data_IF_987741688681
#
_entry.id   IF_987741688681
#
_cell.length_a   1.000
_cell.length_b   1.000
_cell.length_c   1.000
_cell.angle_alpha   90.00
_cell.angle_beta   90.00
_cell.angle_gamma   90.00
#
_symmetry.space_group_name_H-M   'P 1'
#
loop_
_entity.id
_entity.type
_entity.pdbx_description
1 polymer ?
#
# COMPACT_ATOMS: atom_id res chain seq x y z
N UNK A 1 70.38 10.88 -17.51
CA UNK A 1 69.43 10.46 -16.61
C UNK A 1 68.19 9.96 -15.84
N UNK A 2 66.76 11.01 -16.43
CA UNK A 2 66.16 10.91 -15.16
C UNK A 2 64.93 11.77 -15.72
N UNK A 3 64.81 12.15 -16.78
CA UNK A 3 63.69 13.04 -17.47
C UNK A 3 62.48 12.63 -17.47
N UNK A 4 62.04 11.48 -17.81
CA UNK A 4 60.61 10.57 -18.58
C UNK A 4 59.94 10.33 -16.91
N UNK A 5 60.49 10.18 -15.97
CA UNK A 5 59.76 10.01 -14.64
C UNK A 5 59.41 11.33 -14.31
N UNK A 6 60.28 12.50 -14.00
CA UNK A 6 59.72 13.55 -13.61
C UNK A 6 58.12 14.69 -14.56
N UNK A 7 57.91 14.06 -15.70
CA UNK A 7 56.93 14.36 -16.10
C UNK A 7 55.82 13.28 -16.28
N UNK A 8 55.56 12.32 -15.82
CA UNK A 8 54.86 11.55 -15.33
C UNK A 8 54.20 11.36 -14.12
N UNK A 9 55.29 11.94 -13.11
CA UNK A 9 54.71 12.13 -11.61
C UNK A 9 53.82 13.60 -11.59
N UNK A 10 54.01 14.42 -12.70
CA UNK A 10 53.12 15.94 -12.81
C UNK A 10 52.06 15.72 -13.43
N UNK A 11 51.74 14.76 -14.23
CA UNK A 11 50.65 14.12 -14.94
C UNK A 11 49.42 13.29 -13.79
N UNK A 12 49.90 12.80 -13.10
CA UNK A 12 49.60 12.00 -12.37
C UNK A 12 49.16 12.71 -11.00
N UNK A 13 49.87 13.94 -10.77
CA UNK A 13 49.66 15.47 -9.21
C UNK A 13 48.38 15.66 -10.39
N UNK A 14 48.13 16.23 -11.47
CA UNK A 14 47.16 16.96 -12.39
C UNK A 14 45.67 16.29 -12.70
N UNK A 15 46.31 15.34 -12.40
CA UNK A 15 44.55 14.31 -12.51
C UNK A 15 44.40 14.41 -11.02
N UNK A 16 44.78 14.33 -10.26
CA UNK A 16 44.53 13.83 -8.47
C UNK A 16 44.15 15.35 -8.24
N UNK A 17 44.77 16.72 -8.39
CA UNK A 17 44.36 17.76 -8.21
C UNK A 17 43.10 18.28 -9.52
N UNK A 18 42.79 17.97 -10.24
CA UNK A 18 41.48 18.09 -11.28
C UNK A 18 40.18 17.17 -10.53
N UNK A 19 40.61 15.91 -10.00
CA UNK A 19 39.81 15.14 -9.17
C UNK A 19 38.79 15.44 -8.08
N UNK A 20 40.13 16.13 -7.13
CA UNK A 20 39.18 16.71 -6.12
C UNK A 20 38.91 18.12 -6.13
N UNK A 21 39.29 18.94 -7.30
CA UNK A 21 38.48 20.15 -7.57
C UNK A 21 37.14 20.02 -7.98
N UNK A 22 36.72 18.73 -8.95
CA UNK A 22 35.89 18.62 -9.28
C UNK A 22 35.13 17.92 -7.91
N UNK A 23 35.46 17.59 -6.75
CA UNK A 23 34.58 16.84 -6.13
C UNK A 23 34.20 17.77 -4.96
N UNK A 24 35.17 18.91 -4.73
CA UNK A 24 34.83 20.35 -4.04
C UNK A 24 34.06 21.17 -4.41
N UNK A 25 33.91 21.31 -5.90
CA UNK A 25 32.80 21.67 -6.63
C UNK A 25 31.38 21.54 -6.21
N UNK A 26 31.54 20.08 -6.78
CA UNK A 26 30.01 19.40 -6.64
C UNK A 26 30.00 19.29 -4.51
N UNK A 27 30.77 19.18 -4.03
CA UNK A 27 30.28 19.73 -2.76
C UNK A 27 29.41 20.74 -2.23
N UNK A 28 30.30 21.78 -2.82
CA UNK A 28 29.85 23.44 -2.91
C UNK A 28 28.52 23.48 -3.19
N UNK A 29 28.20 22.98 -4.76
CA UNK A 29 27.32 23.01 -5.39
C UNK A 29 25.63 22.54 -4.93
N UNK A 30 26.01 21.40 -4.21
CA UNK A 30 24.83 20.64 -2.75
C UNK A 30 24.89 21.77 -1.94
N UNK A 31 26.20 22.36 -0.96
CA UNK A 31 25.89 22.58 0.30
C UNK A 31 24.73 24.22 0.18
N UNK A 32 25.73 24.43 -0.82
CA UNK A 32 24.52 26.20 -1.30
C UNK A 32 22.81 26.06 -1.93
N UNK A 33 23.11 24.60 -2.69
CA UNK A 33 21.95 24.40 -3.30
C UNK A 33 21.73 25.24 -4.88
N UNK A 34 22.95 24.98 -5.32
CA UNK A 34 23.34 25.17 -6.72
C UNK A 34 22.64 24.48 -7.49
N UNK A 35 22.39 22.85 -6.97
CA UNK A 35 22.00 21.62 -7.51
C UNK A 35 20.36 21.80 -7.32
N UNK A 36 19.80 22.02 -6.50
CA UNK A 36 18.31 22.51 -5.85
C UNK A 36 17.51 22.48 -7.36
N UNK A 37 17.10 21.48 -7.87
CA UNK A 37 16.20 21.54 -8.95
C UNK A 37 14.78 22.25 -7.65
N UNK A 38 13.97 23.04 -8.23
CA UNK A 38 12.82 22.71 -7.53
C UNK A 38 12.52 21.39 -7.36
N UNK A 39 12.13 21.20 -6.49
CA UNK A 39 11.35 19.76 -5.80
C UNK A 39 10.11 19.64 -6.16
N UNK A 40 10.30 17.96 -6.35
CA UNK A 40 8.77 17.71 -7.21
C UNK A 40 7.61 18.10 -6.39
N UNK A 41 7.59 17.96 -5.50
CA UNK A 41 6.57 17.97 -4.14
C UNK A 41 6.05 19.61 -3.62
N UNK A 42 6.74 20.55 -4.16
CA UNK A 42 6.06 21.93 -4.64
C UNK A 42 5.21 22.14 -5.59
N UNK A 43 5.89 21.70 -7.15
CA UNK A 43 5.40 21.74 -8.09
C UNK A 43 3.99 20.56 -8.64
N UNK A 44 4.42 19.81 -7.31
CA UNK A 44 2.80 18.73 -7.30
C UNK A 44 2.12 19.14 -6.30
N UNK A 45 2.23 20.04 -5.74
CA UNK A 45 0.96 20.59 -4.44
C UNK A 45 0.46 21.60 -5.17
N UNK A 46 1.00 22.35 -6.91
CA UNK A 46 0.17 23.24 -7.00
C UNK A 46 -0.48 22.58 -8.47
N UNK A 47 0.76 21.81 -9.39
CA UNK A 47 -0.15 20.87 -10.41
C UNK A 47 -1.35 20.02 -9.63
N UNK A 48 -1.69 19.37 -8.69
CA UNK A 48 -2.03 18.91 -7.69
C UNK A 48 -3.79 19.49 -7.64
N UNK A 49 -3.49 20.71 -7.06
CA UNK A 49 -5.21 21.61 -6.99
C UNK A 49 -5.50 22.15 -8.23
N UNK A 50 -5.00 22.31 -9.32
CA UNK A 50 -5.17 22.75 -10.86
C UNK A 50 -5.80 21.55 -11.44
N UNK A 51 -5.34 20.00 -10.95
CA UNK A 51 -5.52 18.99 -12.03
C UNK A 51 -6.71 18.24 -11.31
N UNK A 52 -7.49 18.86 -9.85
CA UNK A 52 -8.56 17.69 -9.42
C UNK A 52 -9.82 18.37 -10.34
N UNK A 53 -9.66 19.45 -11.22
CA UNK A 53 -10.84 20.04 -12.18
C UNK A 53 -11.32 19.35 -13.53
N UNK A 54 -10.24 18.66 -14.11
CA UNK A 54 -9.74 17.89 -15.41
C UNK A 54 -9.22 16.99 -15.81
N UNK A 55 -9.09 16.08 -14.33
CA UNK A 55 -7.99 14.41 -15.01
C UNK A 55 -9.32 13.18 -14.92
N UNK A 56 -9.22 12.70 -15.50
CA UNK A 56 -10.64 11.46 -15.18
C UNK A 56 -9.94 10.80 -14.26
N UNK A 57 -10.99 10.93 -12.86
CA UNK A 57 -11.02 10.45 -11.75
C UNK A 57 -11.09 9.16 -11.35
N UNK A 58 -10.61 8.27 -10.74
CA UNK A 58 -10.03 6.84 -10.98
C UNK A 58 -11.57 6.39 -10.44
N UNK A 59 -12.52 6.76 -10.24
CA UNK A 59 -13.86 6.48 -10.20
C UNK A 59 -14.57 6.49 -11.57
N UNK A 60 -14.46 6.08 -12.48
CA UNK A 60 -15.03 6.92 -13.96
C UNK A 60 -14.34 5.73 -14.71
N UNK A 61 -15.19 4.86 -15.57
CA UNK A 61 -15.02 4.17 -16.77
C UNK A 61 -15.30 2.90 -16.18
N UNK A 62 -15.72 1.49 -16.91
CA UNK A 62 -15.54 -0.01 -16.84
C UNK A 62 -15.00 -0.51 -15.56
N UNK A 63 -13.86 0.19 -15.50
CA UNK A 63 -12.94 -0.62 -14.68
C UNK A 63 -13.80 -0.36 -12.89
N UNK A 64 -14.11 0.52 -12.84
CA UNK A 64 -15.08 1.38 -11.59
C UNK A 64 -16.25 0.29 -11.53
N UNK A 65 -17.14 0.78 -12.61
CA UNK A 65 -18.25 0.13 -12.57
C UNK A 65 -18.59 -1.58 -12.31
N UNK A 66 -17.25 -2.18 -12.67
CA UNK A 66 -16.96 -3.75 -12.72
C UNK A 66 -16.18 -3.55 -11.31
N UNK A 67 -15.47 -3.18 -11.00
CA UNK A 67 -15.28 -3.15 -9.51
C UNK A 67 -16.68 -3.03 -8.51
N UNK A 68 -17.41 -1.95 -8.59
CA UNK A 68 -18.55 -1.74 -7.92
C UNK A 68 -19.53 -2.57 -8.00
N UNK A 69 -19.39 -3.25 -8.98
CA UNK A 69 -21.02 -4.26 -8.68
C UNK A 69 -20.08 -5.42 -7.85
N UNK A 70 -18.69 -6.19 -8.00
CA UNK A 70 -17.98 -6.97 -7.89
C UNK A 70 -17.89 -6.74 -6.03
N UNK A 71 -17.73 -5.46 -5.61
CA UNK A 71 -17.56 -5.19 -3.78
C UNK A 71 -18.82 -5.35 -3.53
N UNK A 72 -20.21 -4.96 -4.19
CA UNK A 72 -21.63 -5.04 -3.72
C UNK A 72 -21.85 -6.25 -3.29
N UNK A 73 -21.11 -7.42 -4.40
CA UNK A 73 -21.59 -8.73 -4.31
C UNK A 73 -21.34 -9.32 -2.80
N UNK A 74 -19.56 -8.72 -2.84
CA UNK A 74 -19.11 -9.61 -1.70
C UNK A 74 -19.48 -8.25 0.02
N UNK A 75 -20.37 -7.60 -0.14
CA UNK A 75 -20.61 -7.00 0.95
C UNK A 75 -21.05 -7.56 2.23
N UNK A 76 -22.01 -8.80 2.34
CA UNK A 76 -21.94 -9.41 3.30
C UNK A 76 -20.91 -10.11 3.84
N UNK A 77 -19.85 -10.59 2.99
CA UNK A 77 -18.67 -11.23 3.50
C UNK A 77 -17.86 -9.80 4.16
N UNK A 78 -17.81 -8.74 3.45
CA UNK A 78 -16.97 -7.36 3.81
C UNK A 78 -17.83 -7.62 5.44
N UNK A 79 -18.48 -7.09 5.31
CA UNK A 79 -19.45 -6.99 6.79
C UNK A 79 -19.36 -7.59 7.95
N UNK A 80 -19.48 -8.48 7.59
CA UNK A 80 -19.07 -9.71 8.56
C UNK A 80 -17.81 -9.80 9.22
N UNK A 81 -16.32 -9.62 8.28
CA UNK A 81 -15.19 -9.50 8.48
C UNK A 81 -15.21 -8.36 9.60
N UNK A 82 -15.54 -7.17 8.91
CA UNK A 82 -15.60 -5.90 10.30
C UNK A 82 -16.29 -6.11 11.05
N UNK A 83 -17.70 -6.23 11.80
CA UNK A 83 -18.34 -6.95 12.54
C UNK A 83 -17.43 -7.65 14.07
N UNK A 84 -16.98 -9.03 13.20
CA UNK A 84 -15.91 -9.90 14.08
C UNK A 84 -14.60 -8.95 14.56
N UNK A 85 -14.05 -8.38 13.39
CA UNK A 85 -13.24 -7.76 14.34
C UNK A 85 -13.23 -6.38 14.72
N UNK A 86 -14.45 -5.72 14.92
CA UNK A 86 -14.38 -4.37 14.66
C UNK A 86 -13.72 -3.24 14.30
N UNK A 87 -13.54 -3.37 12.86
CA UNK A 87 -12.82 -2.75 11.59
C UNK A 87 -13.90 -2.25 10.63
N UNK A 88 -13.78 -1.02 10.38
CA UNK A 88 -14.94 -0.53 9.09
C UNK A 88 -14.81 -1.06 8.30
N UNK A 89 -15.94 -1.62 7.69
CA UNK A 89 -16.21 -2.12 6.50
C UNK A 89 -15.55 -1.11 5.19
N UNK A 90 -16.15 0.02 5.32
CA UNK A 90 -15.43 1.22 4.53
C UNK A 90 -14.07 0.81 4.31
N UNK A 91 -13.16 0.63 5.80
CA UNK A 91 -11.66 1.04 5.44
C UNK A 91 -11.14 -0.51 5.05
N UNK A 92 -11.56 -1.74 4.94
CA UNK A 92 -11.46 -2.37 4.51
C UNK A 92 -11.38 -2.39 2.86
N UNK A 93 -12.49 -1.98 2.48
CA UNK A 93 -12.84 -1.52 0.71
C UNK A 93 -11.89 -0.67 0.27
N UNK A 94 -11.60 0.42 1.27
CA UNK A 94 -10.36 0.89 0.57
C UNK A 94 -9.02 0.47 0.33
N UNK A 95 -8.75 -1.32 0.98
CA UNK A 95 -7.76 -1.40 0.38
C UNK A 95 -7.95 -2.35 -0.82
N UNK A 96 -9.00 -3.01 -0.98
CA UNK A 96 -9.75 -3.68 -1.91
C UNK A 96 -10.00 -2.86 -3.02
N UNK A 97 -10.58 -1.63 -2.92
CA UNK A 97 -10.11 -0.85 -4.43
C UNK A 97 -8.97 -0.39 -4.86
N UNK A 98 -7.73 0.00 -3.97
CA UNK A 98 -6.69 -0.25 -4.67
C UNK A 98 -5.95 -1.29 -5.17
N UNK A 99 -6.27 -2.56 -4.17
CA UNK A 99 -5.85 -3.71 -5.22
C UNK A 99 -6.22 -3.83 -6.29
N UNK A 100 -7.43 -3.83 -6.52
CA UNK A 100 -8.44 -4.06 -7.84
C UNK A 100 -8.16 -3.21 -8.95
N UNK A 101 -8.18 -2.20 -8.63
CA UNK A 101 -7.52 -0.47 -9.37
C UNK A 101 -6.25 -1.21 -10.08
N UNK A 102 -5.17 -1.08 -9.38
CA UNK A 102 -4.22 -1.75 -9.82
C UNK A 102 -4.05 -2.81 -10.64
N UNK A 103 -4.73 -4.17 -10.47
CA UNK A 103 -4.76 -5.38 -11.18
C UNK A 103 -5.74 -5.01 -12.68
N UNK A 104 -6.73 -4.03 -12.36
CA UNK A 104 -7.34 -3.91 -13.39
C UNK A 104 -7.06 -3.00 -14.35
N UNK A 105 -5.90 -1.99 -14.15
CA UNK A 105 -4.64 -1.05 -15.06
C UNK A 105 -3.86 -1.68 -15.97
N UNK A 106 -3.10 -2.81 -14.47
CA UNK A 106 -1.87 -3.13 -14.71
C UNK A 106 -1.92 -4.53 -16.03
N UNK A 107 -2.92 -5.02 -16.44
CA UNK A 107 -3.48 -6.20 -17.40
C UNK A 107 -4.59 -5.81 -17.61
N UNK A 108 -4.93 -4.80 -18.54
CA UNK A 108 -5.72 -4.43 -19.58
C UNK A 108 -6.31 -5.90 -20.32
N UNK A 109 -5.55 -6.57 -20.81
CA UNK A 109 -5.97 -7.71 -21.54
C UNK A 109 -6.85 -8.85 -20.67
N UNK A 110 -6.02 -9.07 -19.22
CA UNK A 110 -7.40 -9.70 -18.56
C UNK A 110 -8.44 -9.29 -18.02
N UNK A 111 -8.07 -7.76 -17.55
CA UNK A 111 -9.49 -7.14 -17.47
C UNK A 111 -10.37 -7.14 -18.38
N UNK A 112 -10.19 -6.97 -19.93
CA UNK A 112 -11.12 -6.71 -20.95
C UNK A 112 -11.77 -7.92 -21.66
N UNK A 113 -10.78 -9.52 -20.55
CA UNK A 113 -11.34 -10.81 -21.29
C UNK A 113 -12.24 -11.33 -20.36
N UNK A 114 -11.85 -10.93 -18.84
CA UNK A 114 -11.91 -12.25 -17.91
C UNK A 114 -13.07 -11.04 -17.25
N UNK A 115 -12.45 -10.42 -16.62
CA UNK A 115 -12.77 -9.16 -15.10
C UNK A 115 -14.56 -8.18 -15.67
N UNK A 116 -14.26 -7.70 -16.88
CA UNK A 116 -15.24 -6.52 -16.61
C UNK A 116 -16.40 -7.78 -17.71
N UNK A 117 -16.16 -8.96 -18.86
CA UNK A 117 -17.99 -9.61 -18.34
C UNK A 117 -18.56 -9.92 -17.61
N UNK A 118 -17.93 -10.33 -16.12
CA UNK A 118 -18.19 -11.15 -15.50
C UNK A 118 -18.06 -10.32 -14.23
N UNK A 119 -17.84 -9.08 -14.27
CA UNK A 119 -18.57 -8.53 -13.10
C UNK A 119 -17.51 -9.42 -11.91
N UNK A 120 -16.12 -9.35 -11.68
CA UNK A 120 -15.15 -10.36 -11.10
C UNK A 120 -14.03 -9.58 -10.16
N UNK A 121 -13.81 -9.72 -8.82
CA UNK A 121 -13.19 -9.11 -8.16
C UNK A 121 -11.58 -10.34 -9.06
N UNK A 122 -10.47 -10.21 -9.05
CA UNK A 122 -9.39 -10.52 -9.40
C UNK A 122 -8.42 -11.09 -7.94
N UNK A 123 -8.68 -12.28 -8.09
CA UNK A 123 -7.29 -13.34 -7.61
C UNK A 123 -5.67 -12.47 -8.11
N UNK A 124 -4.86 -12.36 -7.09
CA UNK A 124 -3.57 -11.73 -7.10
C UNK A 124 -2.80 -12.94 -7.56
N UNK A 125 -1.55 -12.53 -7.34
CA UNK A 125 -0.50 -14.06 -8.15
C UNK A 125 -0.20 -14.79 -6.69
N UNK A 126 0.88 -16.02 -7.20
CA UNK A 126 1.61 -16.70 -6.60
C UNK A 126 2.10 -16.16 -5.56
N UNK A 127 2.33 -14.82 -5.48
CA UNK A 127 3.21 -14.11 -4.53
C UNK A 127 2.37 -12.92 -3.49
N UNK A 128 1.17 -13.35 -4.15
CA UNK A 128 -0.08 -12.05 -2.65
C UNK A 128 -1.54 -12.54 -3.19
N UNK A 129 -1.92 -13.09 -2.56
CA UNK A 129 -2.92 -14.04 -2.48
C UNK A 129 -4.54 -13.30 -2.49
N UNK A 130 -5.41 -14.06 -2.94
CA UNK A 130 -6.77 -13.56 -2.68
C UNK A 130 -6.73 -12.15 -3.57
N UNK A 131 -8.35 -11.77 -3.60
CA UNK A 131 -8.66 -10.22 -3.86
C UNK A 131 -7.94 -8.73 -3.06
N UNK A 132 -7.51 -9.65 -2.04
CA UNK A 132 -7.06 -8.29 -1.02
C UNK A 132 -5.12 -8.18 -1.20
N UNK A 133 -4.43 -8.75 -2.69
CA UNK A 133 -3.12 -9.08 -2.36
C UNK A 133 -2.23 -9.55 -1.03
N UNK A 134 -2.84 -10.26 -0.07
CA UNK A 134 -2.16 -10.62 0.90
C UNK A 134 -0.68 -11.23 0.71
N UNK A 135 0.46 -10.77 0.91
CA UNK A 135 1.64 -11.87 1.04
C UNK A 135 1.75 -13.32 2.55
N UNK A 136 2.19 -14.34 1.81
CA UNK A 136 2.55 -15.78 2.80
C UNK A 136 2.68 -14.80 4.14
N UNK A 137 3.38 -14.35 4.16
CA UNK A 137 4.81 -13.90 5.59
C UNK A 137 3.79 -13.23 6.56
N UNK A 138 3.17 -12.31 5.56
CA UNK A 138 2.02 -11.16 6.10
C UNK A 138 1.25 -12.12 6.94
N UNK A 139 0.54 -12.64 6.12
CA UNK A 139 -0.31 -13.67 6.53
C UNK A 139 -0.04 -14.30 7.72
N UNK A 140 1.29 -15.18 8.12
CA UNK A 140 1.55 -15.87 8.93
C UNK A 140 1.53 -14.52 10.37
N UNK A 141 2.06 -13.09 9.61
CA UNK A 141 2.72 -12.56 10.86
C UNK A 141 1.52 -11.82 12.07
N UNK A 142 0.01 -12.15 10.97
CA UNK A 142 -1.10 -11.69 11.66
C UNK A 142 -1.62 -12.90 12.61
N UNK A 143 -1.41 -14.06 11.95
CA UNK A 143 -1.63 -14.93 12.96
C UNK A 143 -0.86 -15.32 14.47
N UNK A 144 0.94 -14.87 14.16
CA UNK A 144 1.55 -14.31 15.44
C UNK A 144 1.24 -13.91 16.32
N UNK A 145 0.86 -12.25 15.90
CA UNK A 145 0.46 -11.37 16.61
C UNK A 145 -0.92 -11.64 17.17
N UNK A 146 -1.89 -11.93 16.38
CA UNK A 146 -3.25 -12.75 17.26
C UNK A 146 -2.88 -13.19 18.53
N UNK A 147 -1.46 -13.82 18.90
CA UNK A 147 -1.35 -15.00 20.30
C UNK A 147 0.09 -14.80 20.98
N UNK A 148 0.76 -13.57 19.83
CA UNK A 148 1.89 -12.78 21.10
C UNK A 148 1.27 -11.87 21.94
N UNK A 149 1.06 -11.88 23.22
CA UNK A 149 0.39 -11.10 24.37
C UNK A 149 1.65 -9.86 24.69
N UNK A 150 2.46 -10.30 23.98
CA UNK A 150 4.33 -9.36 24.60
C UNK A 150 4.02 -8.27 23.09
N UNK A 151 3.43 -8.72 21.96
CA UNK A 151 3.47 -7.97 20.60
C UNK A 151 2.84 -6.29 20.90
N UNK A 152 3.46 -5.22 20.67
CA UNK A 152 2.16 -4.11 20.39
C UNK A 152 1.27 -4.18 19.04
N UNK A 153 1.31 -5.48 18.01
CA UNK A 153 0.31 -5.41 17.75
C UNK A 153 -1.27 -6.85 17.88
N UNK A 154 -0.61 -6.97 19.28
CA UNK A 154 -1.64 -7.69 20.22
C UNK A 154 -2.70 -6.90 20.48
N UNK A 155 -3.89 -7.72 19.95
CA UNK A 155 -5.29 -7.18 19.91
C UNK A 155 -6.16 -8.08 21.52
N UNK A 156 -5.94 -8.50 22.04
CA UNK A 156 -6.75 -9.20 23.42
C UNK A 156 -6.93 -10.33 22.79
N UNK A 157 -7.74 -11.32 23.82
CA UNK A 157 -8.07 -12.56 24.20
C UNK A 157 -9.26 -12.63 23.09
N UNK A 158 -10.17 -12.06 22.93
CA UNK A 158 -11.28 -12.07 22.60
C UNK A 158 -10.78 -12.20 20.71
N UNK A 159 -9.58 -11.75 20.06
CA UNK A 159 -9.44 -11.80 19.15
C UNK A 159 -8.06 -13.39 18.63
N UNK A 160 -7.94 -14.34 19.92
CA UNK A 160 -6.78 -15.11 19.96
C UNK A 160 -6.77 -16.54 18.29
N UNK A 161 -8.38 -16.64 18.77
CA UNK A 161 -8.95 -17.83 17.91
C UNK A 161 -9.59 -17.56 16.44
N UNK A 162 -9.72 -16.39 16.26
CA UNK A 162 -10.31 -15.95 15.12
C UNK A 162 -9.49 -16.21 13.70
N UNK A 163 -8.58 -17.09 13.85
CA UNK A 163 -7.72 -17.99 12.57
C UNK A 163 -7.25 -19.15 13.09
N UNK A 164 -7.58 -19.93 14.13
CA UNK A 164 -7.08 -21.00 14.26
C UNK A 164 -7.37 -22.17 13.20
N UNK A 165 -6.13 -22.62 12.97
CA UNK A 165 -6.05 -23.97 12.18
C UNK A 165 -7.12 -25.04 12.39
N UNK A 166 -7.43 -25.98 11.32
CA UNK A 166 -8.19 -27.15 11.55
C UNK A 166 -7.83 -28.56 10.92
N UNK A 167 -6.65 -28.19 10.05
CA UNK A 167 -5.75 -28.84 10.09
C UNK A 167 -4.28 -29.13 10.13
N UNK A 168 -3.61 -30.21 9.96
CA UNK A 168 -2.45 -30.17 10.65
C UNK A 168 -1.69 -29.03 9.59
N UNK A 169 -1.65 -29.28 7.97
CA UNK A 169 -1.53 -27.98 7.55
C UNK A 169 -1.62 -26.93 7.44
N UNK A 170 -0.82 -25.89 7.97
CA UNK A 170 -1.53 -24.94 8.18
C UNK A 170 -1.61 -23.62 7.55
N UNK A 171 -0.20 -23.99 6.59
CA UNK A 171 0.23 -23.34 5.40
C UNK A 171 -0.78 -23.64 4.61
N UNK A 172 -0.92 -24.45 3.98
CA UNK A 172 -2.21 -25.11 2.75
C UNK A 172 -3.79 -24.46 3.28
N UNK A 173 -3.83 -24.69 4.57
CA UNK A 173 -5.58 -24.42 5.17
C UNK A 173 -5.31 -23.04 4.78
N UNK A 174 -4.44 -22.12 5.53
CA UNK A 174 -3.93 -20.48 5.60
C UNK A 174 -4.22 -20.19 3.61
N UNK A 175 -3.67 -20.85 2.71
CA UNK A 175 -3.64 -20.48 1.29
C UNK A 175 -5.18 -20.48 0.69
N UNK A 176 -5.89 -21.56 0.58
CA UNK A 176 -6.82 -22.27 0.45
C UNK A 176 -8.14 -21.16 1.29
N UNK A 177 -7.99 -21.11 2.47
CA UNK A 177 -8.50 -20.08 3.36
C UNK A 177 -8.85 -18.29 2.09
N UNK A 178 -7.52 -17.98 2.33
CA UNK A 178 -7.74 -16.87 1.28
C UNK A 178 -7.88 -16.82 -0.28
N UNK A 179 -7.51 -17.64 -0.54
CA UNK A 179 -7.42 -17.61 -2.32
C UNK A 179 -9.25 -18.17 -2.76
N UNK A 180 -10.13 -18.65 -1.83
CA UNK A 180 -11.12 -19.65 -1.91
C UNK A 180 -12.11 -18.01 -2.70
N UNK A 181 -12.74 -18.80 -3.92
CA UNK A 181 -13.59 -17.62 -4.88
C UNK A 181 -14.54 -17.69 -4.53
N UNK A 182 -15.35 -18.87 -3.88
CA UNK A 182 -17.08 -18.48 -3.63
C UNK A 182 -17.02 -18.12 -2.61
N UNK A 183 -15.97 -17.73 -1.42
CA UNK A 183 -16.63 -17.11 -0.29
C UNK A 183 -14.88 -16.92 0.31
N UNK A 184 -15.12 -15.48 0.01
CA UNK A 184 -13.50 -14.46 0.64
C UNK A 184 -13.96 -13.95 1.79
N UNK A 185 -14.65 -14.60 2.44
CA UNK A 185 -14.48 -14.05 3.89
C UNK A 185 -13.47 -13.78 4.52
N UNK A 186 -12.70 -15.04 4.85
CA UNK A 186 -10.99 -14.96 4.81
C UNK A 186 -10.22 -14.42 4.30
N UNK A 187 -10.33 -13.47 3.48
CA UNK A 187 -9.71 -12.79 2.26
C UNK A 187 -10.00 -11.30 3.22
N UNK A 188 -10.84 -10.90 3.24
CA UNK A 188 -11.44 -10.14 4.24
C UNK A 188 -11.52 -9.65 5.50
N UNK A 189 -11.23 -10.91 6.50
CA UNK A 189 -10.92 -11.11 7.44
C UNK A 189 -9.18 -10.94 7.44
N UNK A 190 -8.47 -11.38 6.85
CA UNK A 190 -6.89 -11.20 7.16
C UNK A 190 -6.52 -9.77 7.21
N UNK A 191 -7.50 -8.91 6.34
CA UNK A 191 -7.40 -7.55 6.09
C UNK A 191 -7.52 -6.84 7.13
N UNK A 192 -8.49 -7.17 7.38
CA UNK A 192 -9.54 -6.22 8.86
C UNK A 192 -8.47 -6.55 10.12
N UNK A 193 -7.75 -8.02 10.05
CA UNK A 193 -7.20 -7.80 11.46
C UNK A 193 -5.68 -6.94 11.48
N UNK A 194 -5.27 -7.05 10.14
CA UNK A 194 -3.88 -6.59 9.78
C UNK A 194 -4.09 -5.17 10.14
N UNK A 195 -5.45 -4.75 9.80
CA UNK A 195 -5.51 -3.03 10.13
C UNK A 195 -5.08 -2.69 11.54
N UNK A 196 -6.06 -3.81 11.90
CA UNK A 196 -6.79 -3.36 13.43
C UNK A 196 -4.96 -3.37 14.14
N UNK A 197 -4.54 -4.90 14.00
CA UNK A 197 -3.02 -4.55 14.35
C UNK A 197 -2.17 -3.51 14.45
N UNK A 198 -2.00 -2.65 13.20
CA UNK A 198 -1.60 -1.81 12.98
C UNK A 198 -2.28 -0.60 14.00
N UNK A 199 -3.35 -0.03 13.75
CA UNK A 199 -3.84 0.83 14.52
C UNK A 199 -3.55 0.47 16.07
N UNK A 200 -3.52 -1.02 16.48
CA UNK A 200 -3.52 -1.06 17.97
C UNK A 200 -1.62 -0.68 18.45
N UNK A 201 -0.49 -1.13 17.43
CA UNK A 201 0.44 -0.31 17.47
C UNK A 201 0.81 1.03 17.64
N UNK A 202 0.28 1.72 16.88
CA UNK A 202 0.50 3.17 16.62
C UNK A 202 -0.19 4.10 17.57
N UNK A 203 -1.78 3.22 18.32
CA UNK A 203 -2.28 3.71 19.09
C UNK A 203 -1.67 3.60 21.02
N UNK A 204 -0.94 2.41 21.24
CA UNK A 204 -0.17 1.91 21.90
C UNK A 204 1.13 2.95 22.31
N UNK A 205 2.13 3.73 21.11
CA UNK A 205 3.24 3.82 20.81
C UNK A 205 2.73 5.28 21.54
N UNK A 206 1.73 6.16 20.81
CA UNK A 206 1.10 7.60 21.61
C UNK A 206 1.18 8.25 20.05
N UNK A 207 0.76 7.88 18.82
CA UNK A 207 0.77 8.20 17.75
C UNK A 207 -0.61 7.96 16.83
N UNK A 208 -1.56 8.21 17.21
CA UNK A 208 -2.98 7.70 16.58
C UNK A 208 -3.20 8.06 15.10
N UNK A 209 -3.40 7.08 14.31
CA UNK A 209 -3.69 7.04 13.07
C UNK A 209 -5.09 6.84 12.41
N UNK A 210 -6.03 6.55 13.57
CA UNK A 210 -7.34 5.67 13.01
C UNK A 210 -7.95 6.85 12.20
N UNK A 211 -7.99 7.96 11.74
CA UNK A 211 -8.35 9.23 10.76
C UNK A 211 -7.48 9.17 9.93
N UNK A 212 -5.94 8.46 10.15
CA UNK A 212 -4.88 9.28 8.89
C UNK A 212 -5.13 7.73 7.72
N UNK A 213 -6.27 7.59 6.81
CA UNK A 213 -6.76 6.28 5.71
C UNK A 213 -5.24 6.47 5.19
N UNK A 214 -4.59 7.38 4.66
CA UNK A 214 -3.43 7.06 3.70
C UNK A 214 -2.29 6.78 4.53
N UNK A 215 -1.94 6.78 5.77
CA UNK A 215 -1.13 6.13 6.19
C UNK A 215 -1.61 4.57 6.37
N UNK A 216 -2.59 4.38 7.17
CA UNK A 216 -3.12 3.01 7.52
C UNK A 216 -2.61 2.21 6.53
N UNK A 217 -3.62 2.92 4.74
CA UNK A 217 -3.38 2.39 3.93
C UNK A 217 -1.93 2.09 2.99
N UNK A 218 -0.66 3.03 3.00
CA UNK A 218 0.64 2.83 3.05
C UNK A 218 0.70 1.57 4.05
N UNK A 219 1.18 1.56 4.82
CA UNK A 219 1.28 0.42 6.04
C UNK A 219 0.78 -0.76 5.59
N UNK A 220 -0.47 -1.43 5.22
CA UNK A 220 -1.22 -2.18 4.37
C UNK A 220 -0.23 -2.46 2.85
N UNK A 221 0.19 -1.40 2.27
CA UNK A 221 0.52 -1.78 0.97
C UNK A 221 2.28 -2.40 1.27
N UNK A 222 2.82 -1.55 2.04
CA UNK A 222 4.23 -1.85 2.22
C UNK A 222 4.86 -3.02 3.13
N UNK A 223 3.73 -3.22 4.59
CA UNK A 223 3.54 -4.47 5.39
C UNK A 223 4.33 -4.23 6.71
N UNK A 224 4.40 -4.81 7.86
CA UNK A 224 4.58 -4.73 9.04
C UNK A 224 5.94 -3.89 9.45
N UNK A 225 6.74 -4.54 9.03
CA UNK A 225 8.61 -4.45 8.94
C UNK A 225 8.68 -2.35 9.21
N UNK A 226 7.38 -2.12 7.84
CA UNK A 226 7.67 -0.55 7.80
C UNK A 226 6.86 0.67 8.86
N UNK A 227 6.21 -0.37 9.65
CA UNK A 227 5.41 0.38 10.85
C UNK A 227 5.94 0.82 12.00
N UNK A 228 6.82 2.33 11.75
CA UNK A 228 7.25 2.60 12.70
C UNK A 228 6.66 3.74 13.02
N UNK A 229 5.73 4.12 14.29
CA UNK A 229 4.94 4.99 14.61
C UNK A 229 6.28 6.35 14.67
N UNK A 230 5.10 7.56 14.34
CA UNK A 230 6.09 9.07 14.81
C UNK A 230 5.23 10.03 14.29
N UNK A 231 5.30 10.72 14.85
CA UNK A 231 4.59 12.32 15.09
C UNK A 231 3.90 12.85 13.42
N UNK A 232 4.68 12.23 12.61
CA UNK A 232 4.69 13.40 11.08
C UNK A 232 4.90 11.97 10.10
N UNK A 233 3.75 10.59 9.95
CA UNK A 233 3.76 10.34 9.35
C UNK A 233 3.73 10.50 7.61
N UNK A 234 4.16 9.80 6.24
CA UNK A 234 3.75 10.24 5.40
C UNK A 234 3.32 9.09 4.41
N UNK A 235 2.19 9.67 3.29
CA UNK A 235 1.71 8.61 2.57
C UNK A 235 1.91 8.31 1.38
N UNK A 236 2.09 7.12 0.86
CA UNK A 236 3.44 6.67 -0.31
C UNK A 236 2.59 5.32 -0.08
N UNK A 237 3.01 4.32 -0.77
CA UNK A 237 3.09 2.73 -1.26
C UNK A 237 2.99 3.47 -2.75
N UNK A 238 2.92 1.81 -3.41
CA UNK A 238 3.24 1.52 -4.45
C UNK A 238 2.44 2.73 -5.81
N UNK A 239 3.03 3.07 -6.52
CA UNK A 239 2.10 4.10 -8.02
C UNK A 239 1.25 3.19 -8.70
N UNK A 240 0.47 3.98 -8.72
CA UNK A 240 -0.67 3.12 -9.62
C UNK A 240 -1.23 4.36 -10.28
N UNK A 241 -1.29 3.80 -11.76
CA UNK A 241 -1.05 4.49 -12.74
C UNK A 241 -2.70 4.33 -13.11
N UNK A 242 -3.88 5.92 -13.10
CA UNK A 242 -5.02 5.45 -13.41
C UNK A 242 -5.18 6.54 -14.80
N UNK A 243 -5.37 5.90 -16.14
CA UNK A 243 -5.78 6.96 -17.45
C UNK A 243 -4.75 7.84 -17.06
N UNK A 244 -3.32 7.49 -17.01
CA UNK A 244 -2.50 8.75 -17.14
C UNK A 244 -2.25 9.43 -15.45
N UNK A 245 -3.17 9.29 -15.04
CA UNK A 245 -2.84 10.05 -13.41
C UNK A 245 -1.85 9.11 -12.59
N UNK A 246 -0.92 9.65 -11.74
CA UNK A 246 -0.51 8.75 -10.65
C UNK A 246 -1.16 8.72 -9.55
N UNK A 247 -1.10 7.90 -8.74
CA UNK A 247 -1.59 7.86 -7.14
C UNK A 247 -0.52 7.03 -6.75
N UNK A 248 -0.76 7.55 -5.65
CA UNK A 248 0.19 6.41 -4.56
C UNK A 248 -0.99 5.28 -3.53
N UNK A 249 -0.65 4.43 -2.94
CA UNK A 249 -1.91 3.14 -2.41
C UNK A 249 -2.15 3.80 -1.44
N UNK A 250 -1.71 5.02 -0.48
CA UNK A 250 -2.30 5.82 0.36
C UNK A 250 -3.08 6.36 -0.41
N UNK A 251 -3.01 7.78 -0.78
CA UNK A 251 -3.79 8.24 -1.30
C UNK A 251 -4.98 8.21 -2.25
N UNK A 252 -4.95 7.11 -3.26
CA UNK A 252 -5.81 6.71 -3.90
C UNK A 252 -6.83 5.79 -2.75
N UNK A 253 -6.31 5.05 -1.74
CA UNK A 253 -7.25 4.28 -0.71
C UNK A 253 -7.99 5.86 0.13
N UNK A 254 -7.23 6.56 0.65
CA UNK A 254 -7.93 7.77 0.88
C UNK A 254 -8.87 8.70 0.46
N UNK A 255 -8.67 8.80 -0.97
CA UNK A 255 -9.36 9.53 -1.90
C UNK A 255 -10.99 8.62 -2.10
N UNK A 256 -10.90 7.33 -2.29
CA UNK A 256 -11.92 6.25 -2.21
C UNK A 256 -12.83 6.38 -0.90
N UNK A 257 -11.71 6.35 0.33
CA UNK A 257 -12.64 6.47 1.67
C UNK A 257 -13.44 7.90 1.79
N UNK A 258 -13.16 9.01 1.28
CA UNK A 258 -13.40 10.31 1.23
C UNK A 258 -14.55 10.16 0.26
N UNK A 259 -14.84 9.61 -0.69
CA UNK A 259 -15.93 10.21 -1.79
C UNK A 259 -17.32 9.30 -1.34
N UNK A 260 -18.27 10.17 -2.08
CA UNK A 260 -19.46 9.40 -1.82
C UNK A 260 -19.57 7.73 -2.76
N UNK A 261 -18.36 7.49 -3.04
CA UNK A 261 -19.26 6.33 -3.79
C UNK A 261 -19.36 4.82 -2.50
N UNK A 262 -20.32 4.01 -3.24
CA UNK A 262 -20.42 2.79 -1.91
C UNK A 262 -20.82 3.32 -0.29
N UNK A 263 -21.16 4.38 -0.48
CA UNK A 263 -21.46 5.53 0.95
C UNK A 263 -23.04 4.34 2.02
N UNK A 264 -23.69 4.31 0.79
CA UNK A 264 -24.94 3.26 1.58
C UNK A 264 -24.66 2.23 1.52
N UNK A 265 -23.65 1.81 1.20
CA UNK A 265 -23.36 0.07 1.36
C UNK A 265 -22.42 0.26 2.45
N UNK A 266 -21.09 1.13 2.50
CA UNK A 266 -20.15 1.30 3.50
C UNK A 266 -20.21 2.41 3.79
N UNK A 267 -20.47 3.09 5.11
CA UNK A 267 -20.68 4.41 5.38
C UNK A 267 -19.27 4.60 5.85
N UNK A 268 -18.83 6.12 6.20
CA UNK A 268 -17.78 6.39 7.10
C UNK A 268 -18.38 6.25 8.49
N UNK A 269 -17.30 6.20 9.46
CA UNK A 269 -17.77 6.58 10.92
C UNK A 269 -18.14 7.83 11.12
#
# INVERSE_FOLDING_TARGET
MLSPLKSFGKIIVFVFALIGFVLIVGYFAIKFGLTNTKGIIDDQQNHFIQSIQTQPKWNTGEEWETLKTAIIRDESAIKKAGDVTGTLPRLIVAQLVVEQLRLYYGDRELFKKIFYPLKLLGNQNQFSWGVMGLKQETARTIEENLKNTSSLYYLGESYEHLLDSKTEDVDQERFERITKEDDRYYSYLYTALYIKQVLAQWEKTGFPISERIDIISTLYNIGFNHSKPNPNPQSGGALIEINGVPYSFGSLAKDFYDSNELIQDFPRL
#
